data_IF_418083240085
#
_entry.id   IF_418083240085
#
_cell.length_a   1.000
_cell.length_b   1.000
_cell.length_c   1.000
_cell.angle_alpha   90.00
_cell.angle_beta   90.00
_cell.angle_gamma   90.00
#
_symmetry.space_group_name_H-M   'P 1'
#
loop_
_entity.id
_entity.type
_entity.pdbx_description
1 polymer ?
#
# COMPACT_ATOMS: atom_id res chain seq x y z
N UNK A 1 -31.81 -8.07 -36.70
CA UNK A 1 -31.54 -7.01 -36.06
C UNK A 1 -31.12 -7.02 -34.50
N UNK A 2 -31.55 -8.19 -34.20
CA UNK A 2 -30.80 -8.31 -32.90
C UNK A 2 -29.66 -9.13 -32.48
N UNK A 3 -28.82 -9.62 -33.46
CA UNK A 3 -27.46 -9.95 -34.27
C UNK A 3 -26.68 -8.42 -33.99
N UNK A 4 -27.12 -7.66 -34.71
CA UNK A 4 -26.24 -6.47 -34.33
C UNK A 4 -26.54 -5.50 -33.69
N UNK A 5 -27.46 -5.60 -32.31
CA UNK A 5 -27.33 -5.10 -30.67
C UNK A 5 -26.08 -5.83 -30.03
N UNK A 6 -26.64 -6.97 -30.39
CA UNK A 6 -25.69 -7.88 -29.31
C UNK A 6 -24.35 -7.81 -29.83
N UNK A 7 -23.60 -7.05 -30.83
CA UNK A 7 -22.62 -7.23 -31.66
C UNK A 7 -21.79 -5.82 -31.22
N UNK A 8 -22.75 -4.85 -30.98
CA UNK A 8 -22.38 -3.27 -30.57
C UNK A 8 -22.86 -3.40 -29.50
N UNK A 9 -23.42 -4.03 -28.45
CA UNK A 9 -23.42 -4.15 -26.97
C UNK A 9 -21.51 -4.52 -26.61
N UNK A 10 -21.91 -5.81 -27.61
CA UNK A 10 -19.85 -6.57 -26.86
C UNK A 10 -19.11 -5.27 -27.42
N UNK A 11 -19.00 -5.00 -28.04
CA UNK A 11 -17.85 -3.69 -28.59
C UNK A 11 -17.54 -3.04 -28.00
N UNK A 12 -19.08 -2.30 -27.29
CA UNK A 12 -19.24 -1.27 -26.23
C UNK A 12 -18.61 -2.16 -24.54
N UNK A 13 -18.79 -2.84 -24.34
CA UNK A 13 -18.44 -3.25 -23.01
C UNK A 13 -16.80 -3.89 -23.36
N UNK A 14 -16.21 -4.50 -24.47
CA UNK A 14 -14.77 -5.06 -24.76
C UNK A 14 -14.00 -3.62 -24.76
N UNK A 15 -14.31 -2.93 -25.12
CA UNK A 15 -13.80 -1.17 -24.95
C UNK A 15 -13.80 -0.48 -23.96
N UNK A 16 -14.88 -0.74 -22.76
CA UNK A 16 -14.90 -0.07 -21.37
C UNK A 16 -14.06 -1.24 -20.80
N UNK A 17 -13.77 -2.52 -21.16
CA UNK A 17 -13.02 -3.68 -20.53
C UNK A 17 -11.08 -3.07 -20.66
N UNK A 18 -10.82 -2.90 -21.54
CA UNK A 18 -9.87 -2.28 -22.19
C UNK A 18 -9.40 -1.02 -21.50
N UNK A 19 -9.77 -0.38 -21.07
CA UNK A 19 -10.22 1.14 -20.63
C UNK A 19 -10.01 0.72 -18.70
N UNK A 20 -10.17 -0.11 -18.20
CA UNK A 20 -10.48 -0.61 -16.87
C UNK A 20 -8.63 -1.23 -17.45
N UNK A 21 -8.24 -2.27 -17.98
CA UNK A 21 -6.98 -2.77 -17.76
C UNK A 21 -5.89 -1.77 -18.15
N UNK A 22 -5.92 -1.16 -19.20
CA UNK A 22 -4.57 -0.25 -19.17
C UNK A 22 -4.57 0.77 -18.19
N UNK A 23 -6.02 1.48 -17.46
CA UNK A 23 -5.67 1.75 -16.33
C UNK A 23 -4.92 1.09 -14.88
N UNK A 24 -5.58 0.05 -14.95
CA UNK A 24 -5.16 -0.83 -14.22
C UNK A 24 -2.99 -1.48 -14.72
N UNK A 25 -2.83 -1.71 -15.31
CA UNK A 25 -0.99 -1.96 -16.09
C UNK A 25 -0.51 -0.93 -15.54
N UNK A 26 -1.02 0.41 -16.04
CA UNK A 26 -0.75 1.81 -16.00
C UNK A 26 -0.56 1.96 -14.15
N UNK A 27 -1.36 1.54 -13.25
CA UNK A 27 -1.20 1.92 -11.94
C UNK A 27 -0.10 1.04 -11.20
N UNK A 28 0.03 -0.49 -11.93
CA UNK A 28 1.01 -1.28 -11.46
C UNK A 28 2.28 -1.33 -11.97
N UNK A 29 2.73 -0.40 -13.17
CA UNK A 29 4.71 0.42 -13.48
C UNK A 29 4.46 1.36 -12.70
N UNK A 30 3.35 2.22 -11.76
CA UNK A 30 3.62 3.73 -11.10
C UNK A 30 4.16 3.08 -9.76
N UNK A 31 2.81 2.05 -9.42
CA UNK A 31 3.44 0.90 -8.34
C UNK A 31 4.87 0.18 -8.23
N UNK A 32 5.26 -0.21 -9.06
CA UNK A 32 6.63 -0.61 -9.23
C UNK A 32 7.99 -0.04 -9.47
N UNK A 33 7.24 1.56 -9.83
CA UNK A 33 8.34 1.97 -9.58
C UNK A 33 8.67 3.13 -8.51
N UNK A 34 7.26 3.60 -7.91
CA UNK A 34 7.31 3.86 -6.37
C UNK A 34 8.29 3.06 -5.06
N UNK A 35 8.21 1.29 -5.85
CA UNK A 35 8.47 0.42 -4.46
C UNK A 35 10.46 0.51 -4.87
N UNK A 36 10.70 0.76 -6.10
CA UNK A 36 11.90 0.95 -6.82
C UNK A 36 12.13 2.09 -5.70
N UNK A 37 12.21 3.56 -5.81
CA UNK A 37 12.37 4.51 -5.03
C UNK A 37 12.37 4.66 -3.75
N UNK A 38 11.45 3.70 -2.99
CA UNK A 38 11.24 3.31 -1.69
C UNK A 38 12.35 2.44 -1.25
N UNK A 39 13.01 1.83 -2.59
CA UNK A 39 14.21 0.41 -2.10
C UNK A 39 15.52 1.72 -2.19
N UNK A 40 15.58 2.41 -2.70
CA UNK A 40 16.50 3.84 -3.32
C UNK A 40 16.94 4.18 -1.83
N UNK A 41 15.78 4.91 -1.70
CA UNK A 41 15.71 5.47 -0.18
C UNK A 41 16.43 4.95 1.29
N UNK A 42 15.82 3.68 1.15
CA UNK A 42 16.22 3.00 2.06
C UNK A 42 17.56 2.51 1.95
N UNK A 43 18.15 1.94 1.17
CA UNK A 43 19.62 1.92 0.75
C UNK A 43 20.09 3.24 1.20
N UNK A 44 20.02 4.14 0.53
CA UNK A 44 20.67 5.60 1.10
C UNK A 44 20.72 5.88 2.49
N UNK A 45 19.46 5.57 2.90
CA UNK A 45 19.39 5.59 4.79
C UNK A 45 20.97 4.49 5.35
N UNK A 46 20.60 3.35 5.10
CA UNK A 46 21.42 2.15 5.46
C UNK A 46 22.56 2.82 5.11
N UNK A 47 23.31 2.89 3.72
CA UNK A 47 24.66 3.49 4.02
C UNK A 47 25.20 4.80 4.72
N UNK A 48 24.04 5.68 4.94
CA UNK A 48 24.18 6.91 5.92
C UNK A 48 24.48 6.07 7.81
N UNK A 49 24.62 4.89 7.68
CA UNK A 49 24.40 4.21 9.07
C UNK A 49 22.75 4.10 10.29
N UNK A 50 21.87 4.73 9.23
CA UNK A 50 20.62 4.46 9.81
C UNK A 50 19.86 3.02 9.78
N UNK A 51 19.55 2.72 11.12
CA UNK A 51 18.97 1.40 11.13
C UNK A 51 17.41 1.45 10.10
N UNK A 52 17.38 0.85 8.78
CA UNK A 52 16.10 1.04 8.03
C UNK A 52 14.82 0.01 8.85
N UNK A 53 15.14 -0.99 9.64
CA UNK A 53 14.26 -1.79 10.36
C UNK A 53 13.71 -0.84 11.17
N UNK A 54 14.16 -0.27 12.05
CA UNK A 54 13.83 0.99 13.02
C UNK A 54 12.87 2.04 12.22
N UNK A 55 13.59 2.64 10.69
CA UNK A 55 13.12 3.32 10.27
C UNK A 55 11.83 2.92 10.12
N UNK A 56 11.34 1.57 9.62
CA UNK A 56 10.09 1.30 8.49
C UNK A 56 9.29 0.82 10.01
N UNK A 57 9.91 0.81 10.74
CA UNK A 57 8.56 0.99 12.24
C UNK A 57 8.11 2.09 12.92
N UNK A 58 8.90 3.24 12.28
CA UNK A 58 8.60 4.72 12.44
C UNK A 58 7.42 4.99 11.50
N UNK A 59 7.47 4.88 10.45
CA UNK A 59 6.91 5.15 9.33
C UNK A 59 5.52 4.29 9.53
N UNK A 60 5.64 3.18 9.65
CA UNK A 60 4.11 2.33 10.21
C UNK A 60 3.59 2.88 11.65
N UNK A 61 4.26 3.54 12.09
CA UNK A 61 3.63 4.16 13.72
C UNK A 61 3.30 4.98 12.77
N UNK A 62 3.77 5.81 12.53
CA UNK A 62 3.09 7.55 11.68
C UNK A 62 2.05 7.28 10.90
N UNK A 63 1.86 6.15 10.51
CA UNK A 63 0.44 5.96 9.28
C UNK A 63 -0.82 5.36 10.44
N UNK A 64 -0.85 4.90 11.43
CA UNK A 64 -1.81 4.57 12.46
C UNK A 64 -2.47 6.55 13.09
N UNK A 65 -3.71 6.00 13.18
CA UNK A 65 -4.16 7.09 13.77
C UNK A 65 -3.36 7.53 15.16
N UNK A 66 -3.89 8.29 15.93
CA UNK A 66 -3.05 8.46 17.72
C UNK A 66 -4.10 7.73 18.72
N UNK A 67 -5.31 7.58 18.07
CA UNK A 67 -5.80 7.34 19.15
C UNK A 67 -5.96 5.87 18.61
N UNK A 68 -5.39 5.10 17.89
CA UNK A 68 -5.25 3.55 17.67
C UNK A 68 -3.67 3.18 18.28
N UNK A 69 -2.86 4.08 18.61
CA UNK A 69 -1.69 3.52 18.77
C UNK A 69 -1.56 3.93 20.70
N UNK A 70 -2.40 4.98 21.37
CA UNK A 70 -2.60 5.27 22.37
C UNK A 70 -3.52 4.10 23.34
N UNK A 71 -4.37 3.85 22.38
CA UNK A 71 -5.12 2.24 23.33
C UNK A 71 -4.23 1.13 22.86
N UNK A 72 -3.44 0.98 22.21
CA UNK A 72 -2.94 -0.11 22.02
C UNK A 72 -1.42 -0.51 22.85
N UNK A 73 -0.90 1.32 23.38
CA UNK A 73 0.10 1.15 24.32
C UNK A 73 -0.53 1.33 25.09
N UNK A 74 -1.88 1.54 26.22
CA UNK A 74 -2.21 1.28 27.11
C UNK A 74 -2.34 0.01 27.42
N UNK A 75 -3.41 -1.34 26.52
CA UNK A 75 -3.41 -2.71 26.57
C UNK A 75 -1.72 -3.04 26.69
N UNK A 76 -1.01 -2.79 26.40
CA UNK A 76 0.49 -3.11 25.99
C UNK A 76 0.96 -3.06 27.57
N UNK A 77 0.63 -1.93 27.89
CA UNK A 77 1.33 -1.50 29.46
C UNK A 77 0.62 -2.09 30.57
N UNK A 78 -0.88 -2.74 30.65
CA UNK A 78 -1.50 -3.24 31.06
C UNK A 78 -1.02 -4.83 31.28
N UNK A 79 -0.49 -5.67 29.79
CA UNK A 79 0.21 -6.34 29.98
C UNK A 79 1.46 -6.62 30.49
N UNK A 80 2.22 -5.72 30.32
CA UNK A 80 3.85 -5.75 30.79
C UNK A 80 3.65 -5.55 32.66
N UNK A 81 2.56 -4.67 32.93
CA UNK A 81 2.44 -5.01 34.64
C UNK A 81 1.60 -6.13 35.13
N UNK A 82 0.81 -6.77 34.50
CA UNK A 82 0.38 -8.63 34.76
C UNK A 82 1.89 -9.08 34.57
N UNK A 83 2.70 -8.81 34.11
CA UNK A 83 3.87 -10.24 33.62
C UNK A 83 5.09 -9.60 34.49
N UNK A 84 5.19 -8.25 35.30
CA UNK A 84 6.48 -8.01 35.98
C UNK A 84 7.36 -7.14 34.63
N UNK A 85 7.25 -6.62 33.90
CA UNK A 85 8.19 -6.53 32.69
C UNK A 85 8.14 -4.82 33.27
#
# INVERSE_FOLDING_TARGET
>A
MEESQAEANYRVTAGELRQFVERMERLEAEKKDIAEQQKEVMAEAKARGYDTKVMRKVIALRKRDKDDIAEEEAVLEMYKEALGM
#
